data_IF_315697763655
#
_entry.id   IF_315697763655
#
_cell.length_a   1.000
_cell.length_b   1.000
_cell.length_c   1.000
_cell.angle_alpha   90.00
_cell.angle_beta   90.00
_cell.angle_gamma   90.00
#
_symmetry.space_group_name_H-M   'P 1'
#
loop_
_entity.id
_entity.type
_entity.pdbx_description
1 polymer ?
#
# COMPACT_ATOMS: atom_id res chain seq x y z
N UNK A 1 -19.74 24.72 20.98
CA UNK A 1 -19.81 24.95 19.54
C UNK A 1 -19.85 24.26 18.49
N UNK A 2 -20.88 23.57 17.40
CA UNK A 2 -20.91 22.91 16.15
C UNK A 2 -20.33 23.40 15.00
N UNK A 3 -19.14 22.90 15.13
CA UNK A 3 -18.38 23.24 13.68
C UNK A 3 -19.74 22.65 13.11
N UNK A 4 -19.79 23.51 11.83
CA UNK A 4 -20.59 23.18 10.81
C UNK A 4 -19.77 22.17 9.49
N UNK A 5 -20.33 21.18 10.36
CA UNK A 5 -20.07 19.44 9.54
C UNK A 5 -20.39 19.62 8.27
N UNK A 6 -19.94 20.88 7.11
CA UNK A 6 -20.42 20.97 5.85
C UNK A 6 -19.74 19.55 5.51
N UNK A 7 -19.70 18.39 4.93
CA UNK A 7 -19.27 17.59 4.00
C UNK A 7 -18.62 18.33 3.17
N UNK A 8 -17.13 17.99 2.58
CA UNK A 8 -16.36 18.37 1.61
C UNK A 8 -17.19 18.64 0.43
N UNK A 9 -17.85 17.52 -0.23
CA UNK A 9 -18.59 17.90 -0.96
C UNK A 9 -20.31 18.34 -1.21
N UNK A 10 -20.33 19.26 -0.21
CA UNK A 10 -21.94 20.12 -0.18
C UNK A 10 -21.77 21.21 -0.76
N UNK A 11 -20.23 21.67 -0.75
CA UNK A 11 -19.59 22.79 -1.72
C UNK A 11 -19.12 22.87 -2.60
N UNK A 12 -18.96 23.56 -3.27
CA UNK A 12 -17.67 23.68 -4.94
C UNK A 12 -16.62 22.99 -4.17
N UNK A 13 -15.63 22.23 -4.49
CA UNK A 13 -14.72 21.89 -4.14
C UNK A 13 -13.27 22.47 -4.40
N UNK A 14 -12.43 23.49 -3.39
CA UNK A 14 -11.40 23.98 -3.34
C UNK A 14 -10.20 23.19 -3.26
N UNK A 15 -9.10 23.74 -4.11
CA UNK A 15 -7.55 22.99 -3.98
C UNK A 15 -6.91 24.20 -4.65
N UNK A 16 -5.82 23.70 -3.95
CA UNK A 16 -4.33 24.33 -4.57
C UNK A 16 -3.68 23.81 -5.93
N UNK A 17 -4.07 24.99 -6.71
CA UNK A 17 -3.61 24.60 -7.95
C UNK A 17 -2.17 24.73 -8.49
N UNK A 18 -1.03 24.95 -7.49
CA UNK A 18 -0.01 25.38 -7.57
C UNK A 18 0.42 23.42 -7.42
N UNK A 19 -0.35 22.32 -6.04
CA UNK A 19 -0.23 21.16 -6.09
C UNK A 19 -0.55 20.29 -6.85
N UNK A 20 -1.68 20.86 -7.79
CA UNK A 20 -2.67 20.35 -8.46
C UNK A 20 -3.34 21.01 -9.79
N UNK A 21 -2.79 21.15 -11.11
CA UNK A 21 -3.05 21.87 -11.96
C UNK A 21 -4.54 21.62 -12.54
N UNK A 22 -5.15 20.67 -12.37
CA UNK A 22 -6.73 20.24 -12.90
C UNK A 22 -7.64 19.67 -12.40
N UNK A 23 -8.67 19.99 -12.36
CA UNK A 23 -9.57 19.13 -11.79
C UNK A 23 -9.62 17.95 -12.09
N UNK A 24 -9.19 17.52 -13.85
CA UNK A 24 -9.01 15.96 -14.06
C UNK A 24 -8.13 15.83 -13.30
N UNK A 25 -7.25 15.93 -12.68
CA UNK A 25 -5.76 15.19 -11.99
C UNK A 25 -6.21 15.40 -10.68
N UNK A 26 -7.16 15.99 -10.50
CA UNK A 26 -7.75 15.81 -8.88
C UNK A 26 -7.86 14.57 -8.96
N UNK A 27 -9.20 14.36 -9.68
CA UNK A 27 -10.24 12.87 -9.53
C UNK A 27 -9.16 11.78 -9.93
N UNK A 28 -8.36 11.73 -10.48
CA UNK A 28 -7.30 10.74 -10.79
C UNK A 28 -6.48 10.62 -9.27
N UNK A 29 -6.24 11.77 -8.64
CA UNK A 29 -5.57 11.22 -7.62
C UNK A 29 -6.14 11.12 -6.82
N UNK A 30 -7.62 11.49 -6.06
CA UNK A 30 -8.47 11.19 -5.37
C UNK A 30 -9.22 9.82 -5.73
N UNK A 31 -9.19 9.39 -6.78
CA UNK A 31 -9.80 7.72 -7.00
C UNK A 31 -8.50 6.64 -6.75
N UNK A 32 -7.08 6.72 -7.21
CA UNK A 32 -5.77 6.29 -6.53
C UNK A 32 -6.06 6.54 -5.49
N UNK A 33 -5.69 7.17 -4.34
CA UNK A 33 -6.39 7.31 -3.04
C UNK A 33 -7.48 6.49 -2.51
N UNK A 34 -8.13 6.74 -3.10
CA UNK A 34 -9.33 5.72 -2.72
C UNK A 34 -9.47 4.15 -2.55
N UNK A 35 -9.09 3.89 -3.83
CA UNK A 35 -8.45 2.48 -4.02
C UNK A 35 -7.51 2.00 -2.86
N UNK A 36 -6.42 2.70 -3.00
CA UNK A 36 -5.90 2.70 -1.27
C UNK A 36 -6.35 2.12 0.03
N UNK A 37 -7.33 2.94 -0.07
CA UNK A 37 -7.84 3.14 1.45
C UNK A 37 -9.12 1.60 1.36
N UNK A 38 -9.73 1.53 0.36
CA UNK A 38 -10.59 0.49 -0.18
C UNK A 38 -9.57 -0.65 -0.34
N UNK A 39 -8.48 -0.91 -0.21
CA UNK A 39 -7.18 -2.08 -0.32
C UNK A 39 -7.13 -2.08 1.22
N UNK A 40 -7.73 -1.12 2.37
CA UNK A 40 -7.28 -1.48 3.54
C UNK A 40 -5.96 -0.34 4.29
N UNK A 41 -5.42 0.33 2.99
CA UNK A 41 -4.57 1.16 3.86
C UNK A 41 -5.17 2.39 4.71
N UNK A 42 -4.61 2.76 5.51
CA UNK A 42 -4.92 4.16 6.89
C UNK A 42 -5.03 5.22 6.59
N UNK A 43 -5.96 6.13 6.65
CA UNK A 43 -5.93 7.28 6.68
C UNK A 43 -5.12 8.29 7.19
N UNK A 44 -4.26 9.14 6.40
CA UNK A 44 -3.78 9.64 7.15
C UNK A 44 -3.87 11.07 7.87
N UNK A 45 -4.99 11.49 7.27
CA UNK A 45 -5.79 12.48 8.23
C UNK A 45 -6.70 11.66 8.99
N UNK A 46 -6.79 12.82 10.26
CA UNK A 46 -8.06 12.16 11.24
C UNK A 46 -9.44 12.98 10.67
N UNK A 47 -10.19 12.28 10.05
CA UNK A 47 -11.51 13.04 9.70
C UNK A 47 -13.18 11.82 10.32
N UNK A 48 -13.87 12.52 10.63
CA UNK A 48 -15.39 11.95 10.74
C UNK A 48 -16.11 11.52 9.14
N UNK A 49 -15.24 11.41 8.25
CA UNK A 49 -15.96 10.69 7.26
C UNK A 49 -15.73 9.44 6.73
N UNK A 50 -17.50 8.84 6.75
CA UNK A 50 -17.37 7.39 6.42
C UNK A 50 -16.89 6.66 4.89
N UNK A 51 -17.17 7.91 4.14
CA UNK A 51 -16.99 7.05 2.61
C UNK A 51 -15.75 7.19 2.64
N UNK A 52 -15.30 6.57 1.75
CA UNK A 52 -13.71 6.61 1.23
C UNK A 52 -13.06 7.29 0.32
N UNK A 53 -14.19 7.73 -0.68
CA UNK A 53 -14.00 8.97 -1.35
C UNK A 53 -13.93 10.25 -0.98
N UNK A 54 -14.49 10.36 0.07
CA UNK A 54 -14.68 11.42 0.52
C UNK A 54 -13.71 11.63 1.58
N UNK A 55 -13.14 10.78 2.24
CA UNK A 55 -11.83 10.67 3.33
C UNK A 55 -10.63 11.01 2.00
N UNK A 56 -10.64 10.45 0.84
CA UNK A 56 -9.26 10.64 0.04
C UNK A 56 -9.02 11.72 -1.00
N UNK A 57 -10.37 12.70 -1.02
CA UNK A 57 -10.63 13.69 -1.33
C UNK A 57 -9.78 14.93 -0.31
N UNK A 58 -10.35 14.82 0.59
CA UNK A 58 -9.73 15.54 2.07
C UNK A 58 -8.38 15.20 2.29
N UNK A 59 -7.84 13.96 2.01
CA UNK A 59 -6.55 14.12 1.79
C UNK A 59 -5.48 14.81 0.56
N UNK A 60 -6.74 14.43 -0.07
CA UNK A 60 -5.66 15.00 -1.33
C UNK A 60 -5.34 16.42 -1.42
N UNK A 61 -6.95 17.13 -0.95
CA UNK A 61 -6.94 18.56 -1.04
C UNK A 61 -6.12 19.30 0.32
N UNK A 62 -5.85 18.41 1.56
CA UNK A 62 -5.17 19.23 2.34
C UNK A 62 -3.55 18.70 2.13
N UNK A 63 -3.19 18.12 0.75
CA UNK A 63 -1.72 17.86 0.44
C UNK A 63 -1.32 16.70 1.64
N UNK A 64 -1.77 16.46 2.15
CA UNK A 64 -1.69 15.33 3.16
C UNK A 64 -0.89 13.94 2.18
N UNK A 65 -1.67 13.83 1.18
CA UNK A 65 -1.25 12.53 0.01
C UNK A 65 -0.34 13.77 -1.05
N UNK A 66 0.81 13.04 -1.47
CA UNK A 66 1.67 14.18 -2.30
C UNK A 66 1.48 13.35 -3.82
N UNK A 67 0.60 14.28 -5.10
CA UNK A 67 0.56 13.98 -5.82
C UNK A 67 1.80 14.34 -7.55
N UNK A 68 2.38 13.42 -7.18
CA UNK A 68 3.55 13.47 -8.43
C UNK A 68 3.41 13.43 -9.46
N UNK A 69 4.01 14.64 -10.26
CA UNK A 69 3.61 14.92 -11.85
C UNK A 69 5.33 14.74 -12.26
N UNK A 70 5.29 15.01 -13.65
CA UNK A 70 6.30 15.36 -14.47
C UNK A 70 7.22 14.16 -14.12
N UNK A 71 8.38 14.01 -14.67
CA UNK A 71 9.64 13.22 -14.39
C UNK A 71 9.52 12.51 -12.72
N UNK A 72 9.49 13.10 -12.26
CA UNK A 72 9.24 12.88 -10.60
C UNK A 72 8.09 11.05 -10.49
N UNK A 73 7.14 11.61 -11.34
CA UNK A 73 5.84 11.05 -11.45
C UNK A 73 6.66 9.30 -12.46
N UNK A 74 7.09 9.54 -13.72
CA UNK A 74 8.12 8.55 -14.68
C UNK A 74 8.71 8.33 -13.71
N UNK A 75 9.59 8.92 -12.77
CA UNK A 75 10.49 7.77 -11.68
C UNK A 75 10.15 7.12 -10.85
N UNK A 76 8.95 7.72 -9.95
CA UNK A 76 8.09 6.82 -9.42
C UNK A 76 7.54 5.42 -9.88
N UNK A 77 7.06 5.48 -11.01
CA UNK A 77 6.31 4.25 -11.63
C UNK A 77 7.50 3.49 -12.07
N UNK A 78 8.72 3.86 -12.45
CA UNK A 78 9.22 2.93 -13.19
C UNK A 78 10.26 1.97 -12.14
N UNK A 79 10.62 2.95 -10.60
CA UNK A 79 10.48 1.95 -9.36
C UNK A 79 9.66 1.35 -8.92
N UNK A 80 8.45 1.55 -8.69
CA UNK A 80 7.33 0.33 -8.18
C UNK A 80 7.07 -0.71 -9.07
N UNK A 81 7.24 -0.81 -10.69
CA UNK A 81 7.66 -1.22 -11.38
C UNK A 81 8.59 -2.71 -11.01
N UNK A 82 9.70 -2.31 -10.89
CA UNK A 82 10.62 -2.55 -10.77
C UNK A 82 10.60 -3.55 -9.29
N UNK A 83 9.82 -2.47 -8.32
CA UNK A 83 9.96 -3.82 -6.70
C UNK A 83 8.89 -4.46 -6.88
N UNK A 84 7.76 -4.18 -7.80
CA UNK A 84 7.07 -5.34 -8.20
C UNK A 84 7.49 -6.35 -8.67
N UNK A 85 8.34 -6.27 -9.91
CA UNK A 85 8.90 -7.43 -10.96
C UNK A 85 9.79 -8.01 -9.77
N UNK A 86 10.54 -7.39 -8.61
CA UNK A 86 11.58 -7.97 -7.69
C UNK A 86 10.92 -9.04 -6.92
N UNK A 87 9.64 -8.59 -6.30
CA UNK A 87 8.83 -9.41 -5.59
C UNK A 87 8.50 -10.47 -6.31
N UNK A 88 7.51 -10.55 -7.78
CA UNK A 88 7.24 -11.54 -7.97
C UNK A 88 8.24 -12.98 -8.56
N UNK A 89 9.74 -12.15 -8.80
CA UNK A 89 10.78 -12.89 -8.68
C UNK A 89 10.92 -13.99 -7.72
N UNK A 90 11.40 -12.94 -6.21
CA UNK A 90 11.48 -13.54 -5.14
C UNK A 90 10.71 -14.28 -4.70
N UNK A 91 9.29 -14.37 -4.76
CA UNK A 91 8.15 -15.48 -4.32
C UNK A 91 8.37 -16.84 -5.59
N UNK A 92 8.63 -16.13 -6.62
CA UNK A 92 8.85 -17.34 -7.88
C UNK A 92 9.99 -18.47 -7.89
N UNK A 93 11.07 -17.79 -6.92
CA UNK A 93 12.17 -18.75 -6.46
C UNK A 93 12.06 -19.09 -4.87
N UNK A 94 11.13 -18.50 -3.89
CA UNK A 94 10.91 -19.25 -3.23
C UNK A 94 10.07 -20.22 -3.03
N UNK A 95 8.86 -20.21 -3.63
CA UNK A 95 8.11 -21.24 -4.54
C UNK A 95 9.05 -22.90 -5.09
N UNK A 96 9.94 -22.58 -5.61
CA UNK A 96 11.14 -23.18 -6.38
C UNK A 96 11.89 -23.98 -5.39
N UNK A 97 12.23 -23.43 -4.70
CA UNK A 97 13.02 -23.81 -3.45
C UNK A 97 12.45 -24.35 -2.02
N UNK A 98 11.20 -24.20 -2.49
CA UNK A 98 10.03 -24.29 -1.29
C UNK A 98 10.06 -26.39 -0.95
N UNK A 99 10.36 -26.99 -1.77
CA UNK A 99 10.46 -28.35 -2.29
C UNK A 99 11.81 -28.97 -1.19
N UNK A 100 12.80 -28.40 -1.81
CA UNK A 100 14.39 -28.65 -1.49
C UNK A 100 14.35 -27.98 0.38
N UNK A 101 13.99 -27.50 0.75
CA UNK A 101 14.42 -26.96 2.02
C UNK A 101 12.89 -27.78 2.72
N UNK A 102 12.06 -28.00 2.51
CA UNK A 102 11.21 -29.17 3.37
C UNK A 102 12.03 -30.58 3.16
N UNK A 103 12.20 -31.25 2.57
CA UNK A 103 12.91 -32.49 2.68
C UNK A 103 14.38 -32.16 3.35
N UNK A 104 15.29 -30.81 3.57
CA UNK A 104 16.48 -30.55 4.06
C UNK A 104 15.70 -30.95 5.37
N UNK A 105 14.80 -29.98 6.02
CA UNK A 105 14.14 -29.96 7.25
C UNK A 105 14.08 -31.37 7.71
N UNK A 106 13.36 -32.25 6.93
CA UNK A 106 12.68 -33.56 7.16
C UNK A 106 14.19 -34.62 8.10
N UNK A 107 15.25 -34.56 6.97
CA UNK A 107 16.29 -34.92 7.65
C UNK A 107 17.35 -34.91 8.53
N UNK A 108 17.18 -32.89 8.55
CA UNK A 108 17.92 -32.98 10.21
C UNK A 108 16.77 -33.27 11.46
N UNK A 109 15.31 -33.23 11.26
CA UNK A 109 14.55 -33.84 12.38
C UNK A 109 14.70 -35.40 12.43
N UNK A 110 14.82 -36.27 11.35
CA UNK A 110 15.50 -37.24 11.71
C UNK A 110 16.47 -37.64 12.56
N UNK A 111 17.86 -36.81 12.06
CA UNK A 111 18.84 -36.54 12.76
C UNK A 111 19.16 -36.44 14.12
N UNK A 112 18.31 -35.32 14.61
CA UNK A 112 17.82 -35.03 16.14
C UNK A 112 17.08 -35.92 16.86
N UNK A 113 16.22 -36.88 15.67
CA UNK A 113 15.13 -37.93 16.81
C UNK A 113 15.98 -39.18 16.83
N UNK A 114 17.08 -38.83 16.50
CA UNK A 114 17.65 -40.60 16.20
C UNK A 114 18.90 -40.27 17.40
N UNK A 115 19.45 -38.97 17.49
CA UNK A 115 20.58 -38.78 18.39
C UNK A 115 19.74 -38.79 19.84
N UNK A 116 18.84 -37.73 19.62
CA UNK A 116 17.85 -37.74 21.05
C UNK A 116 17.57 -39.53 21.65
N UNK A 117 17.14 -40.39 20.57
CA UNK A 117 17.13 -41.67 21.22
C UNK A 117 18.70 -42.50 21.59
N UNK A 118 20.12 -42.22 21.25
CA UNK A 118 20.64 -42.14 21.46
C UNK A 118 21.26 -41.65 22.93
N UNK A 119 21.15 -40.30 22.92
CA UNK A 119 21.09 -40.03 24.51
C UNK A 119 20.56 -40.23 25.75
N UNK A 120 19.57 -40.91 25.39
CA UNK A 120 18.25 -41.73 26.14
C UNK A 120 18.31 -42.31 26.73
N UNK A 121 19.58 -43.38 26.85
CA UNK A 121 19.63 -44.31 27.15
C UNK A 121 20.48 -45.03 27.95
#
# INVERSE_FOLDING_TARGET
MRKNDADVISLPVEFDRKKIDTRFRLVIAVTKRAKDLFYGEMPVIATNSRKVTTVALEEVISGCVNVLTGEAALKAGEEAERLTHTTIMDEAEQKVSFPEKLTELEKDLEEYLRKKVETGS
#
